data_IF_194731872476
#
_entry.id   IF_194731872476
#
_cell.length_a   1.000
_cell.length_b   1.000
_cell.length_c   1.000
_cell.angle_alpha   90.00
_cell.angle_beta   90.00
_cell.angle_gamma   90.00
#
_symmetry.space_group_name_H-M   'P 1'
#
loop_
_entity.id
_entity.type
_entity.pdbx_description
1 polymer ?
#
# COMPACT_ATOMS: atom_id res chain seq x y z
N UNK A 1 -13.53 -3.93 -16.19
CA UNK A 1 -13.25 -4.09 -14.66
C UNK A 1 -11.75 -3.30 -14.47
N UNK A 2 -11.98 -2.59 -13.41
CA UNK A 2 -11.28 -2.04 -12.84
C UNK A 2 -10.55 -1.89 -11.90
N UNK A 3 -9.34 -1.89 -11.45
CA UNK A 3 -8.57 -2.22 -9.89
C UNK A 3 -8.63 -1.26 -9.15
N UNK A 4 -8.92 -1.54 -8.19
CA UNK A 4 -7.92 -0.37 -6.81
C UNK A 4 -7.34 -0.89 -6.13
N UNK A 5 -5.98 -0.25 -6.35
CA UNK A 5 -4.99 -0.17 -5.07
C UNK A 5 -5.00 0.29 -4.01
N UNK A 6 -5.08 -0.33 -2.60
CA UNK A 6 -5.16 0.32 -1.51
C UNK A 6 -4.23 -0.48 -0.53
N UNK A 7 -3.53 0.75 0.17
CA UNK A 7 -2.28 0.60 1.09
C UNK A 7 -2.36 0.85 2.49
N UNK A 8 -1.94 0.35 3.33
CA UNK A 8 -2.56 0.03 4.62
C UNK A 8 -0.69 0.14 5.01
N UNK A 9 -1.18 1.05 6.22
CA UNK A 9 0.60 1.22 6.94
C UNK A 9 0.42 0.53 8.37
N UNK A 10 1.30 -0.09 8.79
CA UNK A 10 1.10 -1.10 9.79
C UNK A 10 2.58 -0.85 10.88
N UNK A 11 2.50 -1.03 12.27
CA UNK A 11 3.49 -0.82 13.22
C UNK A 11 3.60 -2.33 14.28
N UNK A 12 4.11 -3.34 13.63
CA UNK A 12 4.39 -3.87 14.48
C UNK A 12 4.52 -4.11 16.18
N UNK A 13 5.23 -2.99 16.26
CA UNK A 13 5.64 -2.68 17.54
C UNK A 13 4.08 -2.32 18.44
N UNK A 14 3.59 -1.49 17.76
CA UNK A 14 2.46 -0.87 18.57
C UNK A 14 1.17 -1.58 18.13
N UNK A 15 1.09 -2.96 17.30
CA UNK A 15 0.43 -3.86 16.94
C UNK A 15 -1.12 -4.13 16.36
N UNK A 16 -0.67 -2.30 15.55
CA UNK A 16 -1.84 -1.68 14.52
C UNK A 16 -1.78 -1.65 13.84
N UNK A 17 -2.51 -1.26 12.72
CA UNK A 17 -2.42 -0.49 11.58
C UNK A 17 -3.40 0.87 11.27
N UNK A 18 -2.96 1.59 10.46
CA UNK A 18 -3.21 3.08 10.31
C UNK A 18 -4.92 2.31 9.34
N UNK A 19 -5.76 3.36 9.24
CA UNK A 19 -6.48 3.43 8.09
C UNK A 19 -6.06 3.26 6.56
N UNK A 20 -6.70 1.77 5.64
CA UNK A 20 -6.16 1.86 4.17
C UNK A 20 -6.75 2.91 3.66
N UNK A 21 -5.41 4.00 2.68
CA UNK A 21 -5.85 4.83 1.77
C UNK A 21 -6.17 3.95 0.08
N UNK A 22 -6.58 4.54 -0.48
CA UNK A 22 -6.35 4.04 -1.39
C UNK A 22 -5.75 5.31 -2.96
N UNK A 23 -5.18 4.15 -4.23
CA UNK A 23 -4.37 4.98 -4.61
C UNK A 23 -5.68 5.63 -5.63
N UNK A 24 -5.25 7.34 -6.23
CA UNK A 24 -5.76 8.01 -6.90
C UNK A 24 -6.35 7.54 -8.03
N UNK A 25 -5.62 7.09 -8.72
CA UNK A 25 -5.72 6.22 -9.91
C UNK A 25 -6.37 4.39 -10.00
N UNK A 26 -6.78 4.46 -11.02
CA UNK A 26 -7.10 2.60 -11.31
C UNK A 26 -6.58 2.28 -12.08
N UNK A 27 -6.64 1.04 -11.94
CA UNK A 27 -5.81 0.32 -13.02
C UNK A 27 -6.28 -0.45 -14.00
N UNK A 28 -5.97 -0.86 -14.94
CA UNK A 28 -6.55 -1.93 -16.12
C UNK A 28 -6.29 -2.99 -15.98
N UNK A 29 -5.25 -3.68 -15.72
CA UNK A 29 -5.34 -4.74 -15.48
C UNK A 29 -4.16 -5.17 -13.84
N UNK A 30 -4.15 -6.70 -13.31
CA UNK A 30 -4.18 -6.85 -11.96
C UNK A 30 -2.49 -6.95 -12.62
N UNK A 31 -1.80 -7.17 -12.97
CA UNK A 31 -0.53 -7.15 -12.60
C UNK A 31 0.08 -5.72 -12.60
N UNK A 32 -0.47 -4.50 -13.32
CA UNK A 32 -0.30 -3.02 -13.04
C UNK A 32 -0.29 -2.59 -11.77
N UNK A 33 -1.54 -3.53 -11.07
CA UNK A 33 -1.82 -2.73 -9.74
C UNK A 33 -0.87 -3.22 -8.81
N UNK A 34 -0.43 -4.68 -8.71
CA UNK A 34 0.49 -5.39 -7.71
C UNK A 34 1.85 -4.89 -8.51
N UNK A 35 2.61 -4.32 -9.46
CA UNK A 35 3.14 -3.76 -9.91
C UNK A 35 3.30 -2.05 -9.04
N UNK A 36 2.22 -1.28 -9.09
CA UNK A 36 2.44 -0.22 -8.47
C UNK A 36 2.32 -0.26 -6.63
N UNK A 37 1.67 -1.50 -6.33
CA UNK A 37 1.09 -1.88 -4.99
C UNK A 37 3.18 -2.25 -4.15
N UNK A 38 3.56 -2.83 -5.00
CA UNK A 38 4.97 -2.86 -4.95
C UNK A 38 6.23 -1.76 -4.77
N UNK A 39 5.65 -0.96 -5.31
CA UNK A 39 6.55 0.04 -5.78
C UNK A 39 6.28 1.42 -4.67
N UNK A 40 5.26 1.55 -4.48
CA UNK A 40 4.99 2.66 -3.98
C UNK A 40 4.89 1.92 -2.46
N UNK A 41 4.76 0.85 -2.17
CA UNK A 41 5.29 0.37 -0.63
C UNK A 41 6.76 1.08 -0.21
N UNK A 42 7.53 0.95 -1.44
CA UNK A 42 8.79 0.76 -1.38
C UNK A 42 9.35 2.80 -1.34
N UNK A 43 8.51 3.29 -2.49
CA UNK A 43 8.94 4.97 -1.62
C UNK A 43 8.29 4.87 -0.69
N UNK A 44 7.29 4.87 0.00
CA UNK A 44 6.84 5.52 1.22
C UNK A 44 7.96 4.75 2.48
N UNK A 45 8.32 3.88 2.13
CA UNK A 45 9.50 3.16 3.37
C UNK A 45 10.58 4.11 3.22
N UNK A 46 11.44 4.19 1.50
CA UNK A 46 11.94 5.66 1.48
C UNK A 46 11.83 6.77 2.25
N UNK A 47 10.57 7.20 1.81
CA UNK A 47 10.78 8.64 2.65
C UNK A 47 10.52 8.37 4.11
N UNK A 48 10.01 7.19 4.62
CA UNK A 48 10.09 7.14 6.00
C UNK A 48 11.30 7.10 6.73
N UNK A 49 12.12 6.70 6.52
CA UNK A 49 13.73 6.03 6.85
C UNK A 49 13.75 5.25 7.69
N UNK A 50 14.88 4.74 7.99
CA UNK A 50 15.36 3.55 8.72
C UNK A 50 15.24 3.53 10.03
N UNK A 51 15.16 4.98 10.48
CA UNK A 51 15.11 4.90 11.93
C UNK A 51 13.91 4.61 12.25
N UNK A 52 12.69 5.52 11.38
CA UNK A 52 11.48 5.18 12.09
C UNK A 52 10.85 4.07 11.37
N UNK A 53 11.44 3.34 10.86
CA UNK A 53 10.73 2.30 10.48
C UNK A 53 11.17 1.23 11.38
N UNK A 54 12.65 1.07 12.21
CA UNK A 54 13.59 0.50 12.82
C UNK A 54 12.78 0.57 14.58
N UNK A 55 12.45 1.36 14.70
CA UNK A 55 11.75 2.38 15.58
C UNK A 55 10.80 1.74 16.01
N UNK A 56 9.13 1.71 14.93
CA UNK A 56 8.13 1.52 14.97
C UNK A 56 7.96 0.19 14.51
N UNK A 57 8.80 -0.70 14.27
CA UNK A 57 8.58 -1.64 13.12
C UNK A 57 7.31 -1.48 12.21
N UNK A 58 7.41 -0.97 11.11
CA UNK A 58 6.69 -0.65 9.97
C UNK A 58 6.94 -1.61 8.90
N UNK A 59 5.39 -1.91 8.79
CA UNK A 59 5.40 -2.73 7.52
C UNK A 59 4.21 -2.14 6.89
N UNK A 60 4.20 -2.41 5.71
CA UNK A 60 3.41 -2.05 4.58
C UNK A 60 2.77 -3.05 3.88
N UNK A 61 1.22 -3.16 3.87
CA UNK A 61 0.13 -3.99 2.98
C UNK A 61 -0.46 -3.83 1.71
N UNK A 62 -0.69 -4.06 0.62
CA UNK A 62 -1.42 -3.49 -0.03
C UNK A 62 -2.33 -4.75 -0.73
N UNK A 63 -3.19 -4.35 -1.28
CA UNK A 63 -4.40 -5.20 -1.77
C UNK A 63 -4.97 -4.52 -3.02
N UNK A 64 -5.09 -5.07 -4.25
CA UNK A 64 -5.89 -5.14 -5.51
C UNK A 64 -7.16 -5.39 -5.57
N UNK A 65 -7.92 -4.88 -6.29
CA UNK A 65 -9.40 -4.66 -5.73
C UNK A 65 -9.95 -4.85 -7.29
N UNK A 66 -10.81 -5.71 -7.58
CA UNK A 66 -11.59 -5.54 -8.73
C UNK A 66 -12.77 -4.83 -8.58
N UNK A 67 -13.34 -3.57 -9.22
CA UNK A 67 -14.51 -3.15 -9.35
C UNK A 67 -15.40 -2.95 -10.38
N UNK A 68 -16.52 -3.40 -10.76
CA UNK A 68 -17.20 -3.14 -11.57
C UNK A 68 -16.94 -1.96 -12.24
N UNK A 69 -17.69 -2.11 -13.91
CA UNK A 69 -17.76 -0.61 -15.06
C UNK A 69 -18.99 -0.54 -14.81
N UNK A 70 -19.01 0.85 -14.82
CA UNK A 70 -20.62 1.01 -14.90
C UNK A 70 -20.55 1.77 -16.50
#
# INVERSE_FOLDING_TARGET
MKIVLSLIICSALAGECKPPFNHKDLFEDWSSCMYHGYNDSLQLLTVMGDDYINANKIFIKFACKEIPDR
#
